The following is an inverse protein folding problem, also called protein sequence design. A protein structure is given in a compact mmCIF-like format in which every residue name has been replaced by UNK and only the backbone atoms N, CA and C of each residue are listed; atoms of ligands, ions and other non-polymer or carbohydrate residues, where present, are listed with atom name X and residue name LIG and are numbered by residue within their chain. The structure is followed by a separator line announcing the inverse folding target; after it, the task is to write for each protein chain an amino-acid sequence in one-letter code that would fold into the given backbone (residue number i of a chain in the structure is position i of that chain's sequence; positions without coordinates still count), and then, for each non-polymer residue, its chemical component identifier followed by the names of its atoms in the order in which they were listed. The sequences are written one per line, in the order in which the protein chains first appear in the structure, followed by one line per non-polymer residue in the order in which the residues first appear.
data_IF_541660657093
#
_entry.id   IF_541660657093
#
_cell.length_a   1.000
_cell.length_b   1.000
_cell.length_c   1.000
_cell.angle_alpha   90.00
_cell.angle_beta   90.00
_cell.angle_gamma   90.00
#
_symmetry.space_group_name_H-M   'P 1'
#
loop_
_entity.id
_entity.type
_entity.pdbx_description
1 polymer ?
#
# COMPACT_ATOMS: atom_id res chain seq x y z
N UNK A 1 -16.90 51.22 -11.23
CA UNK A 1 -15.90 49.75 -11.35
C UNK A 1 -16.47 49.02 -10.37
N UNK A 2 -18.01 48.85 -9.04
CA UNK A 2 -17.87 48.34 -7.79
C UNK A 2 -19.14 47.47 -9.13
N UNK A 3 -20.09 47.92 -9.70
CA UNK A 3 -20.88 47.37 -10.58
C UNK A 3 -20.83 46.24 -11.28
N UNK A 4 -19.85 46.78 -12.58
CA UNK A 4 -18.83 45.89 -13.09
C UNK A 4 -18.23 44.43 -12.56
N UNK A 5 -17.91 44.77 -11.32
CA UNK A 5 -17.35 43.58 -10.82
C UNK A 5 -18.59 42.68 -10.30
N UNK A 6 -19.53 43.70 -9.84
CA UNK A 6 -20.71 42.86 -9.32
C UNK A 6 -21.03 41.55 -10.14
N UNK A 7 -21.56 42.57 -11.46
CA UNK A 7 -21.77 41.43 -12.31
C UNK A 7 -21.31 40.63 -13.34
N UNK A 8 -19.94 41.11 -13.11
CA UNK A 8 -18.83 39.67 -13.73
C UNK A 8 -18.98 38.98 -12.62
N UNK A 9 -19.08 38.54 -11.70
CA UNK A 9 -18.90 37.63 -10.09
C UNK A 9 -20.52 37.17 -10.42
N UNK A 10 -21.31 37.58 -10.23
CA UNK A 10 -22.68 36.88 -10.68
C UNK A 10 -22.87 35.95 -11.97
N UNK A 11 -22.19 36.30 -12.87
CA UNK A 11 -22.24 35.57 -14.50
C UNK A 11 -21.63 34.80 -14.23
N UNK A 12 -20.24 34.59 -13.59
CA UNK A 12 -19.29 33.53 -13.35
C UNK A 12 -19.84 32.79 -12.32
N UNK A 13 -20.48 33.12 -11.18
CA UNK A 13 -20.30 32.13 -10.30
C UNK A 13 -22.09 31.65 -11.19
N UNK A 14 -23.21 32.23 -11.89
CA UNK A 14 -24.36 31.38 -12.65
C UNK A 14 -23.65 30.29 -13.68
N UNK A 15 -22.50 30.48 -14.07
CA UNK A 15 -21.93 29.30 -15.64
C UNK A 15 -21.17 28.53 -14.39
N UNK A 16 -20.32 28.57 -13.35
CA UNK A 16 -19.73 27.70 -12.76
C UNK A 16 -20.69 26.70 -11.62
N UNK A 17 -21.84 26.99 -11.76
CA UNK A 17 -22.50 26.74 -10.51
C UNK A 17 -23.20 25.23 -11.00
N UNK A 18 -22.90 24.92 -11.76
CA UNK A 18 -23.21 23.67 -12.43
C UNK A 18 -21.83 22.87 -12.50
N UNK A 19 -20.43 23.28 -12.23
CA UNK A 19 -19.31 22.61 -12.19
C UNK A 19 -18.94 22.22 -10.78
N UNK A 20 -19.21 20.93 -10.43
CA UNK A 20 -18.48 20.81 -8.78
C UNK A 20 -17.04 20.50 -8.61
N UNK A 21 -16.37 21.22 -9.79
CA UNK A 21 -14.59 20.92 -9.72
C UNK A 21 -14.08 22.17 -8.78
N UNK A 22 -14.95 23.30 -8.66
CA UNK A 22 -14.94 24.40 -8.31
C UNK A 22 -15.62 25.32 -6.94
N UNK A 23 -15.48 25.93 -6.20
CA UNK A 23 -16.10 26.11 -5.13
C UNK A 23 -16.37 28.04 -5.28
N UNK A 24 -17.22 28.54 -5.81
CA UNK A 24 -17.31 30.07 -5.13
C UNK A 24 -16.80 30.66 -4.53
N UNK A 25 -16.81 29.80 -3.16
CA UNK A 25 -16.28 30.49 -1.86
C UNK A 25 -14.74 30.11 -2.24
N UNK A 26 -13.99 31.33 -1.86
CA UNK A 26 -12.21 31.29 -1.19
C UNK A 26 -11.79 30.44 -0.57
N UNK A 27 -10.77 30.32 -0.72
CA UNK A 27 -10.14 29.20 -0.36
C UNK A 27 -9.98 28.34 1.11
N UNK A 28 -10.56 29.74 1.93
CA UNK A 28 -10.77 29.16 3.32
C UNK A 28 -11.93 28.41 4.04
N UNK A 29 -13.19 28.77 2.74
CA UNK A 29 -14.51 28.67 3.23
C UNK A 29 -15.04 27.28 1.84
N UNK A 30 -14.20 26.77 1.29
CA UNK A 30 -14.22 25.69 0.20
C UNK A 30 -15.33 24.52 0.78
N UNK A 31 -14.86 24.52 1.84
CA UNK A 31 -15.54 23.23 2.53
C UNK A 31 -17.39 23.17 2.95
N UNK A 32 -17.60 24.80 3.03
CA UNK A 32 -18.68 25.36 3.53
C UNK A 32 -19.52 24.94 2.56
N UNK A 33 -19.21 24.69 1.21
CA UNK A 33 -19.68 24.30 0.00
C UNK A 33 -19.76 22.98 0.09
N UNK A 34 -21.18 22.54 0.07
CA UNK A 34 -21.90 20.91 0.13
C UNK A 34 -21.26 20.35 -1.21
N UNK A 35 -21.55 21.06 -2.55
CA UNK A 35 -21.40 20.98 -3.91
C UNK A 35 -19.84 20.32 -3.80
N UNK A 36 -18.76 21.15 -3.64
CA UNK A 36 -17.68 20.67 -3.73
C UNK A 36 -16.86 20.08 -2.28
N UNK A 37 -17.45 20.17 -1.74
CA UNK A 37 -17.35 18.93 -0.19
C UNK A 37 -17.40 17.49 -0.81
N UNK A 38 -18.75 17.30 -1.29
CA UNK A 38 -18.78 16.07 -1.60
C UNK A 38 -18.36 15.43 -2.74
N UNK A 39 -17.87 15.93 -3.88
CA UNK A 39 -17.01 16.17 -5.26
C UNK A 39 -15.64 16.27 -4.43
N UNK A 40 -14.91 16.13 -3.61
CA UNK A 40 -13.41 16.42 -3.29
C UNK A 40 -13.45 14.47 -1.89
N UNK A 41 -15.11 14.77 -1.17
CA UNK A 41 -15.32 13.45 -0.80
C UNK A 41 -15.15 11.93 -1.48
N UNK A 42 -16.02 12.45 -2.51
CA UNK A 42 -16.18 11.02 -3.96
C UNK A 42 -14.66 10.59 -4.08
N UNK A 43 -13.96 11.89 -4.69
CA UNK A 43 -12.37 11.67 -5.22
C UNK A 43 -11.75 10.65 -3.89
N UNK A 44 -11.67 11.21 -3.25
CA UNK A 44 -10.67 10.85 -2.11
C UNK A 44 -11.11 9.12 -1.82
N UNK A 45 -12.90 9.28 -1.80
CA UNK A 45 -12.74 7.58 -1.50
C UNK A 45 -12.60 6.69 -2.87
N UNK A 46 -12.67 7.26 -4.60
CA UNK A 46 -12.44 6.45 -5.57
C UNK A 46 -10.98 6.54 -5.88
N UNK A 47 -10.00 7.55 -5.14
CA UNK A 47 -8.66 7.17 -5.12
C UNK A 47 -8.17 6.18 -3.83
N UNK A 48 -9.02 6.06 -3.01
CA UNK A 48 -9.12 4.99 -2.56
C UNK A 48 -9.22 3.43 -2.51
N UNK A 49 -10.41 3.04 -2.92
CA UNK A 49 -10.99 2.08 -3.45
C UNK A 49 -10.57 1.67 -4.78
N UNK A 50 -9.92 2.19 -5.51
CA UNK A 50 -9.73 2.16 -7.08
C UNK A 50 -7.94 2.65 -7.54
N UNK A 51 -7.60 2.47 -6.67
CA UNK A 51 -5.66 3.06 -7.15
C UNK A 51 -5.23 2.22 -7.85
N UNK A 52 -4.92 2.72 -8.98
CA UNK A 52 -4.49 1.69 -10.30
C UNK A 52 -3.31 1.16 -10.25
N UNK A 53 -2.36 1.36 -9.57
CA UNK A 53 -1.06 0.77 -9.09
C UNK A 53 -1.33 0.01 -8.47
N UNK A 54 -2.26 -0.37 -7.54
CA UNK A 54 -3.08 -1.55 -6.40
C UNK A 54 -3.71 -2.65 -7.10
N UNK A 55 -4.47 -1.97 -8.66
CA UNK A 55 -5.50 -2.88 -9.05
C UNK A 55 -4.57 -3.89 -10.14
N UNK A 56 -3.22 -3.37 -10.76
CA UNK A 56 -2.35 -3.65 -11.54
C UNK A 56 -1.49 -4.82 -10.30
N UNK A 57 -0.69 -4.22 -9.36
CA UNK A 57 -0.21 -5.05 -8.33
C UNK A 57 -0.86 -6.43 -8.34
N UNK A 58 -2.45 -6.09 -7.70
CA UNK A 58 -2.86 -7.54 -7.16
C UNK A 58 -3.05 -8.41 -8.87
N UNK A 59 -3.43 -8.13 -10.00
CA UNK A 59 -3.44 -8.51 -11.12
C UNK A 59 -1.93 -9.11 -11.48
N UNK A 60 -0.95 -8.89 -11.21
CA UNK A 60 0.47 -9.57 -11.33
C UNK A 60 0.65 -10.55 -10.49
N UNK A 61 -0.22 -10.36 -8.98
CA UNK A 61 -0.28 -11.53 -7.40
C UNK A 61 -0.94 -12.19 -8.36
N UNK A 62 -2.02 -12.50 -9.07
CA UNK A 62 -3.13 -13.37 -9.13
C UNK A 62 -2.86 -14.54 -10.40
N UNK A 63 -1.92 -13.72 -11.08
CA UNK A 63 -1.11 -14.44 -12.61
C UNK A 63 -0.22 -15.36 -11.97
N UNK A 64 0.95 -14.75 -10.93
CA UNK A 64 1.60 -15.38 -11.23
C UNK A 64 1.24 -16.61 -9.78
N UNK A 65 0.19 -16.54 -8.79
CA UNK A 65 -0.36 -17.78 -8.20
C UNK A 65 -1.25 -18.81 -9.32
N UNK A 66 -1.56 -18.43 -9.85
CA UNK A 66 -2.56 -19.02 -11.00
C UNK A 66 -0.94 -19.84 -11.57
N UNK A 67 0.01 -19.34 -11.87
CA UNK A 67 0.61 -20.13 -12.67
C UNK A 67 2.01 -21.14 -11.99
N UNK A 68 1.77 -20.28 -10.46
CA UNK A 68 2.16 -21.38 -9.74
C UNK A 68 1.59 -22.76 -9.18
N UNK A 69 -0.01 -22.54 -9.01
CA UNK A 69 -1.00 -23.72 -8.90
C UNK A 69 -0.48 -24.76 -10.30
N UNK A 70 -0.69 -23.90 -11.58
CA UNK A 70 -0.68 -24.48 -12.65
C UNK A 70 0.62 -25.34 -12.27
N UNK A 71 2.58 -24.65 -12.39
CA UNK A 71 3.61 -26.35 -12.57
C UNK A 71 3.28 -26.77 -10.89
N UNK A 72 2.30 -26.51 -9.51
CA UNK A 72 2.76 -27.44 -8.79
C UNK A 72 1.97 -28.56 -9.45
N UNK A 73 1.01 -28.85 -9.62
CA UNK A 73 0.40 -29.46 -10.93
C UNK A 73 1.20 -30.39 -11.35
N UNK A 74 1.95 -29.67 -12.32
CA UNK A 74 2.75 -30.58 -13.55
C UNK A 74 4.16 -31.19 -12.39
N UNK A 75 4.28 -30.50 -11.60
CA UNK A 75 5.36 -31.25 -10.45
C UNK A 75 4.42 -32.36 -10.05
N UNK A 76 3.58 -32.18 -9.46
CA UNK A 76 2.47 -33.74 -8.92
C UNK A 76 2.68 -34.92 -9.85
N UNK A 77 2.77 -34.61 -11.04
CA UNK A 77 2.70 -35.54 -12.32
C UNK A 77 4.11 -36.36 -12.33
N UNK A 78 4.90 -35.70 -11.45
CA UNK A 78 6.55 -36.48 -11.79
C UNK A 78 7.23 -35.89 -12.76
N UNK A 79 7.01 -34.85 -13.30
CA UNK A 79 7.45 -34.16 -14.20
C UNK A 79 8.53 -33.06 -13.89
N UNK A 80 10.09 -33.10 -13.92
CA UNK A 80 10.72 -32.12 -13.56
C UNK A 80 10.99 -31.30 -12.32
N UNK A 81 11.16 -32.03 -11.55
CA UNK A 81 11.10 -31.61 -9.85
C UNK A 81 12.71 -30.82 -9.78
N UNK A 82 13.84 -31.54 -9.87
CA UNK A 82 15.31 -30.77 -10.14
C UNK A 82 15.24 -29.59 -10.85
N UNK A 83 14.58 -29.41 -11.65
CA UNK A 83 14.61 -28.48 -12.79
C UNK A 83 14.21 -26.72 -12.46
N UNK A 84 13.06 -27.49 -11.65
CA UNK A 84 11.80 -26.59 -10.85
C UNK A 84 12.86 -25.74 -9.81
N UNK A 85 13.89 -26.79 -8.74
CA UNK A 85 14.55 -26.22 -7.49
C UNK A 85 15.54 -25.33 -8.30
N UNK A 86 16.17 -25.36 -9.13
CA UNK A 86 17.53 -24.92 -9.85
C UNK A 86 16.85 -23.53 -10.77
N UNK A 87 15.75 -23.17 -11.02
CA UNK A 87 14.70 -22.33 -11.39
C UNK A 87 14.51 -21.32 -10.42
N UNK A 88 14.04 -21.86 -9.39
CA UNK A 88 13.78 -20.84 -8.20
C UNK A 88 14.78 -20.47 -7.17
N UNK A 89 16.05 -21.39 -7.10
CA UNK A 89 17.04 -20.50 -6.89
C UNK A 89 17.59 -19.85 -8.00
N UNK A 90 17.48 -19.59 -8.47
CA UNK A 90 18.14 -18.69 -9.84
C UNK A 90 16.61 -17.13 -9.73
N UNK A 91 15.41 -17.58 -9.52
CA UNK A 91 15.03 -16.07 -9.70
C UNK A 91 14.95 -15.87 -7.85
N UNK A 92 15.44 -16.30 -6.80
CA UNK A 92 16.00 -15.72 -5.77
C UNK A 92 17.09 -15.32 -5.59
N UNK A 93 18.15 -15.52 -6.46
CA UNK A 93 19.34 -14.94 -6.47
C UNK A 93 18.96 -13.53 -7.29
N UNK A 94 18.20 -13.51 -8.53
CA UNK A 94 18.00 -12.67 -8.87
C UNK A 94 17.43 -11.22 -8.44
N UNK A 95 16.11 -11.72 -7.80
CA UNK A 95 15.38 -10.75 -6.80
C UNK A 95 16.52 -10.35 -5.31
N UNK A 96 17.20 -10.73 -4.65
CA UNK A 96 18.45 -10.22 -3.82
C UNK A 96 19.35 -9.55 -4.31
N UNK A 97 19.79 -9.31 -5.74
CA UNK A 97 20.33 -8.64 -6.76
C UNK A 97 19.28 -7.05 -7.17
N UNK A 98 18.38 -7.14 -7.67
CA UNK A 98 17.48 -6.31 -8.16
C UNK A 98 17.37 -5.50 -6.50
N UNK A 99 16.97 -6.20 -5.64
CA UNK A 99 16.64 -5.51 -4.56
C UNK A 99 18.26 -4.82 -3.64
N UNK A 100 19.19 -5.72 -3.54
CA UNK A 100 20.49 -4.93 -3.50
C UNK A 100 20.81 -3.33 -4.77
N UNK A 101 20.29 -3.85 -5.88
CA UNK A 101 20.55 -2.69 -6.52
C UNK A 101 19.66 -1.21 -6.73
N UNK A 102 18.19 -1.73 -6.09
CA UNK A 102 17.06 -0.89 -5.78
C UNK A 102 17.59 -0.35 -4.49
N UNK A 103 18.11 -0.47 -3.58
CA UNK A 103 18.76 -0.09 -2.20
C UNK A 103 19.66 1.08 -2.60
N UNK A 104 20.93 0.41 -3.51
CA UNK A 104 22.16 1.45 -3.63
C UNK A 104 21.53 2.96 -4.40
N UNK A 105 20.99 2.32 -5.21
CA UNK A 105 20.16 3.64 -5.94
C UNK A 105 19.08 4.31 -5.04
N UNK A 106 18.08 3.94 -3.89
CA UNK A 106 17.32 4.43 -3.40
C UNK A 106 17.86 4.85 -1.62
N UNK A 107 18.82 5.58 -1.40
CA UNK A 107 19.42 5.49 0.20
C UNK A 107 18.06 5.59 0.86
N UNK A 108 16.97 6.88 1.13
CA UNK A 108 15.86 7.06 2.01
C UNK A 108 15.67 5.48 2.15
N UNK A 109 15.05 4.59 1.17
CA UNK A 109 14.40 3.33 1.34
C UNK A 109 15.09 2.25 2.36
N UNK A 110 16.62 2.67 2.36
CA UNK A 110 17.73 1.58 3.39
C UNK A 110 16.85 1.84 5.05
N UNK A 111 16.32 3.52 5.42
CA UNK A 111 16.29 3.28 6.67
C UNK A 111 15.04 3.27 7.26
N UNK A 112 13.54 3.17 5.79
CA UNK A 112 12.41 3.24 6.31
C UNK A 112 12.51 1.61 6.50
N UNK A 113 13.15 0.40 5.51
CA UNK A 113 13.39 -0.86 5.36
C UNK A 113 13.92 -1.06 7.28
N UNK A 114 14.85 -0.47 7.64
CA UNK A 114 15.67 -1.00 8.43
C UNK A 114 14.14 -0.79 9.75
N UNK A 115 13.56 0.05 10.05
CA UNK A 115 12.85 0.49 10.94
C UNK A 115 11.64 -0.60 10.44
N UNK A 116 11.09 -1.02 9.48
CA UNK A 116 10.28 -1.90 9.66
C UNK A 116 10.52 -3.24 10.11
N UNK A 117 11.85 -3.69 9.48
CA UNK A 117 11.97 -4.83 9.88
C UNK A 117 12.41 -5.29 11.69
N UNK A 118 13.15 -3.83 11.86
CA UNK A 118 13.20 -3.86 13.66
C UNK A 118 11.92 -3.94 14.44
N UNK A 119 10.59 -3.03 13.64
CA UNK A 119 9.19 -2.97 14.45
C UNK A 119 8.87 -4.58 14.41
N UNK A 120 9.12 -5.44 12.79
CA UNK A 120 8.63 -6.63 13.19
C UNK A 120 9.00 -7.36 13.89
N UNK A 121 10.30 -7.62 14.14
CA UNK A 121 11.26 -8.34 15.31
C UNK A 121 10.60 -8.32 16.81
N UNK A 122 10.47 -6.99 16.94
CA UNK A 122 9.47 -6.69 18.25
C UNK A 122 8.17 -7.32 18.17
N UNK A 123 7.39 -7.00 17.26
CA UNK A 123 6.17 -8.03 17.63
C UNK A 123 5.97 -9.17 17.47
N UNK A 124 7.18 -9.38 16.69
CA UNK A 124 7.12 -11.19 16.89
C UNK A 124 7.37 -11.50 18.01
N UNK A 125 8.28 -10.96 18.64
CA UNK A 125 9.36 -11.36 20.50
C UNK A 125 7.71 -11.37 20.94
N UNK A 126 6.59 -10.47 20.89
CA UNK A 126 5.43 -10.26 21.91
C UNK A 126 4.79 -11.04 21.95
N UNK A 127 4.39 -11.37 20.41
CA UNK A 127 3.53 -12.93 20.34
C UNK A 127 4.25 -13.72 20.57
N UNK A 128 5.38 -14.47 19.99
CA UNK A 128 5.87 -15.70 21.25
C UNK A 128 6.06 -15.66 22.83
N UNK A 129 6.20 -14.14 22.96
CA UNK A 129 5.82 -14.24 24.95
C UNK A 129 4.47 -14.59 25.04
N UNK A 130 3.31 -14.03 24.95
CA UNK A 130 1.97 -14.35 24.87
C UNK A 130 1.67 -15.78 24.19
N UNK A 131 1.54 -16.37 23.88
CA UNK A 131 2.04 -17.87 23.12
C UNK A 131 3.08 -18.77 24.46
N UNK A 132 4.12 -18.36 24.64
CA UNK A 132 4.67 -18.89 25.84
C UNK A 132 3.86 -19.12 27.74
N UNK A 133 3.52 -17.60 27.24
CA UNK A 133 2.69 -16.91 28.67
C UNK A 133 1.50 -18.47 29.08
N UNK A 134 0.66 -18.35 27.73
CA UNK A 134 -0.74 -18.88 27.05
C UNK A 134 -0.47 -20.59 26.91
N UNK A 135 0.97 -21.08 27.18
CA UNK A 135 1.11 -22.78 27.01
C UNK A 135 1.80 -22.66 28.63
N UNK A 136 1.51 -22.23 29.69
CA UNK A 136 1.99 -21.67 30.81
C UNK A 136 3.62 -22.17 31.13
N UNK A 137 4.32 -22.14 29.98
CA UNK A 137 5.96 -22.46 29.82
C UNK A 137 6.63 -21.01 31.03
N UNK A 138 6.19 -20.18 31.36
CA UNK A 138 7.25 -19.28 32.40
C UNK A 138 7.20 -19.86 33.79
N UNK A 139 8.08 -21.03 33.93
CA UNK A 139 8.68 -21.38 34.71
C UNK A 139 9.60 -20.79 35.27
N UNK A 140 9.74 -20.32 36.21
CA UNK A 140 10.99 -18.58 37.19
C UNK A 140 12.27 -19.46 36.60
N UNK A 141 12.88 -18.94 36.28
CA UNK A 141 14.38 -19.03 36.09
C UNK A 141 14.36 -17.91 37.18
N UNK A 142 15.46 -19.46 38.41
CA UNK A 142 15.83 -18.34 39.47
C UNK A 142 17.19 -17.45 39.05
N UNK A 143 17.08 -16.30 39.90
CA UNK A 143 18.19 -15.43 39.94
C UNK A 143 19.04 -16.16 40.80
N UNK A 144 19.85 -16.98 40.02
CA UNK A 144 21.18 -17.24 41.57
C UNK A 144 21.96 -15.98 41.59
N UNK A 145 21.89 -15.40 42.94
CA UNK A 145 22.87 -15.00 44.16
C UNK A 145 23.34 -13.49 43.30
#
# INVERSE_FOLDING_TARGET
MCLTRITKAFFCSVIFFARLDYSPYGRGLEMYDSSYASYVSFFHIEKSQRHPVLNVFIDIVRQRLIDIRKLKYKLSIGKNQEKYEQDKLSQIRRFRWALAYTLIKNEQLKRYRKHRLCSNRVTQSKTLERIFDKIGLTQTLPRKF
#
